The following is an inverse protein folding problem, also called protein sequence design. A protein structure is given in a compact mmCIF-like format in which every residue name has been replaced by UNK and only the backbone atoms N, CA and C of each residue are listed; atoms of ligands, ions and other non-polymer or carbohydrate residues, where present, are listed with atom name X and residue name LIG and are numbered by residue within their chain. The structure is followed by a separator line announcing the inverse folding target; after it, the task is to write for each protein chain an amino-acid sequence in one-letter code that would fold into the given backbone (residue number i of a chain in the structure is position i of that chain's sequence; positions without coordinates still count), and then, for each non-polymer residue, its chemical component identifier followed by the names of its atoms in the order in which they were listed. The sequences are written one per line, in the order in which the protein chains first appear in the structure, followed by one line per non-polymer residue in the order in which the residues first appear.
data_IF_174562311094
#
_entry.id   IF_174562311094
#
_cell.length_a   1.000
_cell.length_b   1.000
_cell.length_c   1.000
_cell.angle_alpha   90.00
_cell.angle_beta   90.00
_cell.angle_gamma   90.00
#
_symmetry.space_group_name_H-M   'P 1'
#
loop_
_entity.id
_entity.type
_entity.pdbx_description
1 polymer ?
#
# COMPACT_ATOMS: atom_id res chain seq x y z
N UNK A 1 -6.01 8.32 -27.15
CA UNK A 1 -5.80 6.77 -27.48
C UNK A 1 -7.05 5.97 -26.90
N UNK A 2 -7.99 6.17 -27.45
CA UNK A 2 -9.17 5.57 -27.61
C UNK A 2 -9.89 5.40 -28.61
N UNK A 3 -10.03 4.07 -28.62
CA UNK A 3 -10.37 2.96 -30.04
C UNK A 3 -10.41 1.56 -29.74
N UNK A 4 -11.50 1.67 -28.70
CA UNK A 4 -12.15 0.10 -28.76
C UNK A 4 -13.26 0.09 -27.25
N UNK A 5 -13.50 1.11 -27.13
CA UNK A 5 -14.79 1.30 -26.08
C UNK A 5 -16.11 0.69 -26.42
N UNK A 6 -16.49 -0.49 -26.18
CA UNK A 6 -17.39 -1.41 -26.07
C UNK A 6 -19.17 -0.13 -26.38
N UNK A 7 -19.68 -0.13 -27.74
CA UNK A 7 -20.88 0.58 -27.97
C UNK A 7 -21.49 0.03 -27.54
N UNK A 8 -22.39 0.77 -26.79
CA UNK A 8 -23.71 0.44 -26.07
C UNK A 8 -24.99 1.31 -26.65
N UNK A 9 -26.39 0.81 -26.86
CA UNK A 9 -27.10 1.31 -26.84
C UNK A 9 -28.23 1.71 -25.57
N UNK A 10 -29.43 2.45 -25.78
CA UNK A 10 -29.86 3.23 -24.77
C UNK A 10 -30.81 2.01 -24.10
N UNK A 11 -31.59 1.40 -24.93
CA UNK A 11 -31.83 0.04 -23.73
C UNK A 11 -31.25 -0.99 -23.05
N UNK A 12 -29.49 -0.47 -23.45
CA UNK A 12 -28.76 -1.63 -22.98
C UNK A 12 -28.61 -1.81 -21.18
N UNK A 13 -28.63 -3.22 -20.81
CA UNK A 13 -28.45 -3.46 -19.29
C UNK A 13 -26.92 -3.54 -19.30
N UNK A 14 -25.98 -3.78 -18.01
CA UNK A 14 -24.68 -3.74 -17.72
C UNK A 14 -24.73 -4.06 -16.40
N UNK A 15 -23.71 -5.15 -16.65
CA UNK A 15 -23.12 -6.43 -14.75
C UNK A 15 -21.65 -5.54 -14.51
N UNK A 16 -21.95 -5.04 -13.35
CA UNK A 16 -20.47 -4.12 -13.32
C UNK A 16 -19.98 -5.92 -12.79
N UNK A 17 -18.31 -5.39 -12.51
CA UNK A 17 -17.44 -6.11 -11.95
C UNK A 17 -17.83 -5.95 -10.36
N UNK A 18 -17.23 -6.79 -9.19
CA UNK A 18 -17.39 -6.94 -8.03
C UNK A 18 -16.60 -5.28 -7.91
N UNK A 19 -16.61 -4.53 -7.57
CA UNK A 19 -16.79 -3.24 -7.36
C UNK A 19 -16.87 -3.19 -5.52
N UNK A 20 -15.74 -2.41 -5.30
CA UNK A 20 -16.08 -1.45 -3.73
C UNK A 20 -16.46 -0.30 -3.73
N UNK A 21 -17.59 0.16 -2.95
CA UNK A 21 -18.44 1.08 -3.22
C UNK A 21 -18.30 1.77 -1.80
N UNK A 22 -18.00 2.85 -1.46
CA UNK A 22 -17.32 3.36 -0.20
C UNK A 22 -17.61 5.20 -0.28
N UNK A 23 -18.50 5.52 0.86
CA UNK A 23 -18.58 6.76 0.99
C UNK A 23 -17.42 7.50 1.76
N UNK A 24 -16.80 8.64 1.62
CA UNK A 24 -15.70 8.94 2.50
C UNK A 24 -15.94 10.71 1.92
N UNK A 25 -15.68 11.74 3.04
CA UNK A 25 -15.32 13.01 2.84
C UNK A 25 -16.92 13.39 1.65
N UNK A 26 -18.12 12.89 1.76
CA UNK A 26 -18.96 13.53 0.70
C UNK A 26 -18.62 13.10 -0.73
N UNK A 27 -17.90 12.48 -0.87
CA UNK A 27 -17.43 11.52 -2.34
C UNK A 27 -17.86 10.16 -2.10
N UNK A 28 -17.97 9.45 -3.33
CA UNK A 28 -17.92 8.10 -2.88
C UNK A 28 -16.79 7.24 -3.72
N UNK A 29 -15.65 6.60 -2.91
CA UNK A 29 -14.62 5.83 -3.61
C UNK A 29 -14.91 4.72 -4.24
N UNK A 30 -14.93 4.34 -5.59
CA UNK A 30 -15.28 3.02 -6.49
C UNK A 30 -14.11 2.42 -6.53
N UNK A 31 -13.96 1.02 -6.63
CA UNK A 31 -12.59 0.58 -7.30
C UNK A 31 -13.01 -0.89 -7.57
N UNK A 32 -11.91 -1.59 -8.37
CA UNK A 32 -11.71 -2.89 -8.47
C UNK A 32 -10.73 -3.18 -8.34
N UNK A 33 -10.77 -4.39 -7.10
CA UNK A 33 -9.29 -5.01 -5.98
C UNK A 33 -8.10 -5.68 -7.35
N UNK A 34 -9.31 -6.26 -8.18
CA UNK A 34 -8.37 -7.21 -8.88
C UNK A 34 -7.44 -6.67 -10.35
N UNK A 35 -7.75 -5.26 -10.18
CA UNK A 35 -7.04 -4.07 -11.21
C UNK A 35 -6.30 -3.29 -10.45
N UNK A 36 -6.57 -3.26 -9.14
CA UNK A 36 -6.18 -1.94 -8.18
C UNK A 36 -6.32 -0.30 -9.01
N UNK A 37 -7.88 -0.21 -10.04
CA UNK A 37 -8.33 0.46 -10.19
C UNK A 37 -9.18 1.28 -8.95
N UNK A 38 -9.27 2.71 -8.94
CA UNK A 38 -9.76 3.38 -7.97
C UNK A 38 -10.33 4.87 -8.53
N UNK A 39 -11.42 4.92 -8.04
CA UNK A 39 -11.72 6.80 -8.54
C UNK A 39 -12.70 6.86 -7.88
N UNK A 40 -12.33 8.70 -7.61
CA UNK A 40 -13.19 9.19 -6.62
C UNK A 40 -14.46 10.30 -7.25
N UNK A 41 -15.74 9.50 -7.30
CA UNK A 41 -17.52 9.95 -7.85
C UNK A 41 -17.95 10.80 -6.87
N UNK A 42 -18.75 12.20 -7.43
CA UNK A 42 -19.68 12.97 -6.81
C UNK A 42 -20.48 11.77 -6.73
N UNK A 43 -21.76 11.96 -5.39
CA UNK A 43 -22.70 11.24 -5.41
C UNK A 43 -23.49 10.80 -6.49
N UNK A 44 -23.68 11.41 -7.13
CA UNK A 44 -24.28 11.07 -8.79
C UNK A 44 -23.85 10.10 -9.21
N UNK A 45 -22.77 10.15 -9.68
CA UNK A 45 -22.20 9.25 -10.44
C UNK A 45 -21.71 7.25 -9.39
N UNK A 46 -21.88 7.71 -7.71
CA UNK A 46 -22.42 6.74 -7.44
C UNK A 46 -23.45 6.14 -7.92
N UNK A 47 -24.65 7.16 -7.67
CA UNK A 47 -26.16 6.92 -7.91
C UNK A 47 -26.42 5.91 -9.39
N UNK A 48 -25.29 6.65 -9.83
CA UNK A 48 -25.59 5.69 -11.67
C UNK A 48 -24.91 4.21 -11.41
N UNK A 49 -23.82 4.28 -10.94
CA UNK A 49 -23.50 2.48 -10.72
C UNK A 49 -24.02 1.85 -10.29
N UNK A 50 -25.02 2.62 -8.38
CA UNK A 50 -25.77 1.82 -7.63
C UNK A 50 -27.61 1.33 -8.65
N UNK A 51 -27.67 2.06 -9.48
CA UNK A 51 -29.14 2.14 -10.26
C UNK A 51 -28.57 0.90 -11.73
N UNK A 52 -27.17 0.94 -12.10
CA UNK A 52 -26.84 0.05 -13.09
C UNK A 52 -26.67 -1.58 -12.45
N UNK A 53 -26.40 -1.39 -10.64
CA UNK A 53 -26.03 -2.82 -10.13
C UNK A 53 -27.50 -3.15 -10.39
N UNK A 54 -28.90 -2.55 -9.91
CA UNK A 54 -29.88 -3.06 -9.90
C UNK A 54 -30.55 -3.38 -11.19
N UNK A 55 -29.82 -3.58 -12.20
CA UNK A 55 -30.24 -4.22 -13.58
C UNK A 55 -30.75 -2.79 -14.45
N UNK A 56 -31.17 -1.58 -14.19
CA UNK A 56 -31.80 -0.47 -14.90
C UNK A 56 -31.31 -0.50 -16.02
N UNK A 57 -31.85 -0.06 -17.24
CA UNK A 57 -31.42 1.01 -18.54
C UNK A 57 -30.45 1.78 -18.55
N UNK A 58 -29.90 2.00 -19.51
CA UNK A 58 -29.17 3.02 -19.61
C UNK A 58 -30.14 4.18 -20.22
N UNK A 59 -31.37 4.17 -20.23
CA UNK A 59 -32.46 5.41 -20.71
C UNK A 59 -33.06 5.55 -19.47
N UNK A 60 -33.31 4.42 -18.83
CA UNK A 60 -34.12 4.50 -16.96
C UNK A 60 -33.26 5.36 -16.64
N UNK A 61 -32.24 4.90 -16.47
CA UNK A 61 -31.07 6.02 -15.79
C UNK A 61 -30.90 7.23 -16.02
N UNK A 62 -31.27 7.74 -17.15
CA UNK A 62 -30.40 9.22 -17.87
C UNK A 62 -32.07 9.65 -17.21
N UNK A 63 -33.47 9.05 -17.55
CA UNK A 63 -34.55 9.66 -16.74
C UNK A 63 -34.50 9.89 -15.47
N UNK A 64 -33.59 9.05 -14.78
CA UNK A 64 -33.99 9.55 -13.20
C UNK A 64 -32.77 10.81 -12.91
N UNK A 65 -32.14 10.98 -13.49
CA UNK A 65 -31.40 11.68 -13.56
C UNK A 65 -30.63 12.56 -14.82
N UNK A 66 -31.54 13.62 -15.36
CA UNK A 66 -31.55 14.38 -16.42
C UNK A 66 -30.85 15.22 -16.72
N UNK A 67 -29.98 15.89 -15.64
CA UNK A 67 -29.32 17.21 -15.75
C UNK A 67 -27.69 16.43 -15.81
N UNK A 68 -27.59 15.10 -16.04
CA UNK A 68 -26.28 14.43 -15.96
C UNK A 68 -26.03 13.78 -17.25
N UNK A 69 -25.13 13.59 -17.66
CA UNK A 69 -24.71 12.96 -18.61
C UNK A 69 -23.97 11.60 -19.13
N UNK A 70 -25.61 10.47 -18.33
CA UNK A 70 -24.71 9.26 -17.87
C UNK A 70 -24.44 8.43 -19.08
N UNK A 71 -24.69 8.86 -20.28
CA UNK A 71 -23.75 7.70 -21.37
C UNK A 71 -22.23 7.94 -21.55
N UNK A 72 -21.60 9.52 -21.17
CA UNK A 72 -20.71 9.73 -21.30
C UNK A 72 -20.14 8.67 -19.70
N UNK A 73 -20.63 9.55 -18.65
CA UNK A 73 -20.42 8.77 -17.54
C UNK A 73 -20.06 6.67 -17.73
N UNK A 74 -20.51 6.36 -18.16
CA UNK A 74 -21.02 5.18 -18.43
C UNK A 74 -19.47 4.55 -19.15
N UNK A 75 -19.43 4.90 -20.62
CA UNK A 75 -18.31 4.93 -21.29
C UNK A 75 -17.14 5.73 -20.26
N UNK A 76 -16.92 6.41 -19.66
CA UNK A 76 -15.36 6.18 -18.69
C UNK A 76 -15.51 4.78 -17.60
N UNK A 77 -16.49 4.95 -16.98
CA UNK A 77 -16.92 3.27 -16.84
C UNK A 77 -16.07 2.38 -17.26
N UNK A 78 -16.68 2.38 -18.25
CA UNK A 78 -15.92 1.18 -19.51
C UNK A 78 -14.46 1.30 -19.73
N UNK A 79 -14.47 2.45 -19.85
CA UNK A 79 -12.66 3.07 -19.56
C UNK A 79 -12.04 2.89 -18.77
N UNK A 80 -12.45 2.69 -17.30
CA UNK A 80 -11.94 2.19 -16.29
C UNK A 80 -11.92 0.53 -15.80
N UNK A 81 -12.38 -0.32 -16.44
CA UNK A 81 -12.54 -1.54 -16.78
C UNK A 81 -13.58 -1.91 -15.59
N UNK A 82 -14.58 -1.08 -15.38
CA UNK A 82 -15.69 -1.31 -14.11
C UNK A 82 -16.82 -2.50 -14.41
N UNK A 83 -16.71 -2.51 -15.74
CA UNK A 83 -18.00 -2.92 -16.42
C UNK A 83 -17.66 -4.62 -16.95
N UNK A 84 -18.12 -5.29 -16.49
CA UNK A 84 -17.88 -7.14 -16.96
C UNK A 84 -19.00 -7.40 -17.91
N UNK A 85 -20.03 -6.99 -18.18
CA UNK A 85 -20.84 -7.10 -19.44
C UNK A 85 -22.06 -6.04 -19.77
N UNK A 86 -22.21 -6.20 -21.09
CA UNK A 86 -22.82 -5.71 -21.87
C UNK A 86 -23.99 -6.28 -22.07
N UNK A 87 -24.90 -6.42 -22.47
CA UNK A 87 -26.20 -6.82 -23.07
C UNK A 87 -25.32 -8.31 -23.20
N UNK A 88 -25.59 -8.98 -21.93
CA UNK A 88 -25.14 -10.46 -22.00
C UNK A 88 -23.05 -11.06 -22.69
N UNK A 89 -23.14 -9.68 -22.80
CA UNK A 89 -21.95 -9.85 -23.72
C UNK A 89 -20.66 -9.59 -22.79
N UNK A 90 -19.32 -10.19 -22.62
CA UNK A 90 -18.15 -9.91 -21.64
C UNK A 90 -17.48 -9.12 -22.65
N UNK A 91 -17.09 -8.05 -21.25
CA UNK A 91 -16.33 -7.13 -22.10
C UNK A 91 -15.16 -7.47 -21.62
N UNK A 92 -14.02 -7.32 -22.46
CA UNK A 92 -12.64 -7.50 -22.93
C UNK A 92 -11.85 -6.70 -22.05
N UNK A 93 -11.62 -6.43 -20.46
CA UNK A 93 -10.27 -5.01 -19.91
C UNK A 93 -9.29 -6.28 -20.40
N UNK A 94 -8.25 -5.22 -21.13
CA UNK A 94 -6.86 -5.25 -21.85
C UNK A 94 -6.33 -4.02 -21.51
N UNK A 95 -6.50 -3.42 -20.79
CA UNK A 95 -5.78 -1.89 -20.24
C UNK A 95 -5.65 -1.99 -18.74
N UNK A 96 -6.80 -2.84 -18.07
CA UNK A 96 -6.46 -2.87 -16.36
C UNK A 96 -6.00 -4.61 -16.44
N UNK A 97 -4.57 -4.68 -16.58
CA UNK A 97 -4.13 -5.91 -16.31
C UNK A 97 -4.67 -6.48 -15.19
N UNK A 98 -4.76 -7.88 -14.75
CA UNK A 98 -4.85 -8.65 -13.02
C UNK A 98 -3.76 -8.45 -12.29
N UNK A 99 -3.17 -7.64 -11.21
CA UNK A 99 -2.34 -7.99 -10.39
C UNK A 99 -1.86 -9.33 -10.42
N UNK A 100 -0.64 -9.65 -10.32
CA UNK A 100 -0.19 -10.72 -9.84
C UNK A 100 0.07 -10.39 -8.61
N UNK A 101 -0.23 -10.98 -7.49
CA UNK A 101 0.32 -11.01 -6.05
C UNK A 101 1.35 -11.55 -5.70
N UNK A 102 2.65 -11.25 -5.55
CA UNK A 102 4.12 -11.75 -4.72
C UNK A 102 3.47 -11.95 -3.24
N UNK A 103 4.34 -13.56 -3.61
CA UNK A 103 3.82 -14.30 -2.35
C UNK A 103 2.73 -14.91 -1.69
N UNK A 104 1.88 -15.45 -3.07
CA UNK A 104 0.17 -15.93 -2.80
C UNK A 104 0.27 -17.08 -1.43
N UNK A 105 1.50 -17.55 -1.06
CA UNK A 105 1.17 -18.16 0.58
C UNK A 105 0.76 -17.32 1.43
N UNK A 106 1.30 -16.43 1.37
CA UNK A 106 1.07 -15.44 3.22
C UNK A 106 0.14 -15.08 2.98
N UNK A 107 -0.99 -15.55 3.36
CA UNK A 107 -2.01 -15.54 4.23
C UNK A 107 -1.95 -14.09 5.58
N UNK A 108 -3.62 -13.63 5.59
CA UNK A 108 -4.06 -13.03 6.77
C UNK A 108 -2.94 -13.58 7.88
N UNK A 109 -3.42 -14.86 8.78
CA UNK A 109 -3.00 -15.71 10.28
C UNK A 109 -1.63 -15.87 10.06
N UNK A 110 -1.12 -15.88 8.88
CA UNK A 110 0.60 -15.88 9.20
C UNK A 110 0.81 -14.72 9.72
N UNK A 111 0.38 -13.36 9.32
CA UNK A 111 1.05 -12.17 9.85
C UNK A 111 0.15 -11.34 10.96
N UNK A 112 -0.93 -11.65 11.08
CA UNK A 112 -1.81 -10.80 11.94
C UNK A 112 -1.48 -10.65 13.65
N UNK A 113 -0.65 -11.65 13.96
CA UNK A 113 0.05 -11.56 14.84
C UNK A 113 0.55 -10.60 15.66
N UNK A 114 1.70 -10.15 14.61
CA UNK A 114 2.27 -9.03 14.37
C UNK A 114 1.43 -7.69 14.98
N UNK A 115 0.36 -7.42 14.87
CA UNK A 115 -0.29 -6.48 14.87
C UNK A 115 -1.39 -6.88 16.21
N UNK A 116 -1.12 -7.75 16.83
CA UNK A 116 -1.93 -8.01 18.46
C UNK A 116 -1.60 -6.63 19.18
N UNK A 117 -2.49 -6.68 20.56
CA UNK A 117 -1.88 -5.96 21.69
C UNK A 117 -0.96 -6.37 21.97
N UNK A 118 -0.62 -7.76 22.91
CA UNK A 118 0.87 -7.87 22.93
C UNK A 118 2.39 -7.32 22.11
N UNK A 119 2.37 -7.82 20.99
CA UNK A 119 3.22 -7.44 20.15
C UNK A 119 3.53 -5.96 19.84
N UNK A 120 2.46 -4.77 19.90
CA UNK A 120 2.17 -3.54 19.92
C UNK A 120 3.06 -2.86 21.88
N UNK A 121 2.55 -3.81 22.56
CA UNK A 121 3.46 -3.77 24.04
C UNK A 121 4.71 -3.59 24.20
N UNK A 122 5.38 -4.88 23.07
CA UNK A 122 6.43 -5.18 22.37
C UNK A 122 7.32 -4.40 22.08
N UNK A 123 6.63 -3.49 20.81
CA UNK A 123 7.48 -2.62 20.33
C UNK A 123 7.42 -1.52 21.04
N UNK A 124 6.30 -1.00 21.97
CA UNK A 124 6.29 -0.07 22.63
C UNK A 124 7.40 -0.12 23.66
N UNK A 125 7.38 -0.97 24.69
CA UNK A 125 8.61 -1.69 25.19
C UNK A 125 9.89 -1.34 24.52
N UNK A 126 10.24 -2.14 23.76
CA UNK A 126 11.43 -1.58 23.04
C UNK A 126 12.18 -0.06 22.71
N UNK A 127 11.02 0.23 22.19
CA UNK A 127 11.21 2.42 21.78
C UNK A 127 11.67 2.68 23.40
N UNK A 128 10.88 2.92 24.37
CA UNK A 128 10.78 2.91 25.91
C UNK A 128 12.50 2.92 26.57
N UNK A 129 12.65 1.58 26.11
CA UNK A 129 13.88 1.01 26.88
C UNK A 129 15.06 1.99 25.87
N UNK A 130 14.98 1.45 24.57
CA UNK A 130 16.01 2.50 23.96
C UNK A 130 16.17 3.89 24.52
N UNK A 131 14.74 4.47 24.63
CA UNK A 131 14.47 5.78 25.11
C UNK A 131 15.28 6.24 26.37
N UNK A 132 14.98 5.12 27.24
CA UNK A 132 15.57 5.18 28.76
C UNK A 132 17.00 4.86 28.48
N UNK A 133 17.72 4.46 27.21
CA UNK A 133 19.27 4.26 27.80
C UNK A 133 20.24 5.63 26.91
N UNK A 134 19.02 6.21 26.24
CA UNK A 134 19.42 7.35 25.96
C UNK A 134 19.77 8.42 26.49
N UNK A 135 18.74 8.56 27.58
CA UNK A 135 18.02 9.69 28.75
C UNK A 135 19.60 9.37 29.41
N UNK A 136 19.68 7.76 30.12
CA UNK A 136 20.41 7.93 30.99
C UNK A 136 21.82 7.37 30.84
N UNK A 137 22.53 7.14 29.40
CA UNK A 137 23.60 6.99 28.80
C UNK A 137 23.89 7.96 27.57
N UNK A 138 23.77 9.27 27.41
CA UNK A 138 23.74 10.08 25.88
C UNK A 138 24.93 9.56 25.09
N UNK A 139 26.08 9.14 25.23
CA UNK A 139 27.18 8.46 24.97
C UNK A 139 27.18 7.09 24.54
N UNK A 140 25.58 6.31 24.46
CA UNK A 140 25.20 5.34 23.80
C UNK A 140 24.40 5.85 22.46
N UNK A 141 24.32 7.19 22.52
CA UNK A 141 23.56 7.76 20.87
C UNK A 141 24.85 7.41 19.89
N UNK A 142 24.63 7.27 18.55
CA UNK A 142 25.54 6.86 17.67
C UNK A 142 26.54 7.87 16.90
N UNK A 143 27.41 8.32 17.01
CA UNK A 143 28.20 10.04 16.38
C UNK A 143 28.89 9.21 14.75
N UNK A 144 28.82 10.43 13.66
CA UNK A 144 29.42 10.07 12.57
C UNK A 144 30.73 9.28 12.49
N UNK A 145 31.63 9.17 13.73
CA UNK A 145 32.65 8.09 13.79
C UNK A 145 31.98 6.66 13.60
N UNK A 146 31.19 6.43 14.25
CA UNK A 146 31.09 4.82 14.15
C UNK A 146 30.17 4.56 12.79
N UNK A 147 29.58 5.52 12.07
CA UNK A 147 30.24 4.73 10.56
C UNK A 147 31.32 4.16 10.11
N UNK A 148 32.42 4.33 10.20
CA UNK A 148 33.85 4.29 9.95
C UNK A 148 34.17 2.94 10.39
N UNK A 149 32.97 2.14 11.16
CA UNK A 149 33.49 0.88 11.60
C UNK A 149 34.24 0.00 10.94
N UNK A 150 35.11 -0.15 9.80
CA UNK A 150 35.92 -0.85 9.12
C UNK A 150 36.67 -0.03 8.16
N UNK A 151 38.04 -0.54 8.90
CA UNK A 151 39.50 0.11 8.14
C UNK A 151 39.38 0.26 6.69
N UNK A 152 38.62 -0.93 6.03
CA UNK A 152 38.86 -0.70 4.51
C UNK A 152 37.19 -0.02 3.79
N UNK A 153 37.22 1.16 3.56
CA UNK A 153 36.61 2.18 2.88
C UNK A 153 36.36 0.88 1.65
N UNK A 154 36.73 0.72 0.59
CA UNK A 154 35.63 -0.56 0.24
C UNK A 154 34.49 -1.39 0.65
N UNK A 155 35.07 -2.00 2.02
CA UNK A 155 34.58 -2.63 2.19
C UNK A 155 33.57 -2.67 3.11
N UNK A 156 33.65 -1.19 3.33
CA UNK A 156 32.64 -0.10 3.97
C UNK A 156 31.24 0.42 3.01
N UNK A 157 31.85 0.98 2.07
CA UNK A 157 30.70 1.04 0.68
C UNK A 157 30.09 -0.16 0.71
N UNK A 158 30.82 -1.13 0.47
CA UNK A 158 29.57 -2.65 0.54
C UNK A 158 28.78 -3.04 1.64
N UNK A 159 29.26 -2.59 2.51
CA UNK A 159 28.17 -2.83 3.32
C UNK A 159 27.70 -2.03 3.99
N UNK A 160 27.54 -0.88 3.57
CA UNK A 160 26.56 0.52 3.71
C UNK A 160 25.30 0.13 2.68
N UNK A 161 26.46 0.22 1.21
CA UNK A 161 25.02 -0.07 0.32
C UNK A 161 24.17 -1.34 0.40
N UNK A 162 24.75 -2.52 1.29
CA UNK A 162 23.99 -3.78 1.39
C UNK A 162 22.81 -3.52 2.64
N UNK A 163 23.59 -2.89 3.24
CA UNK A 163 22.87 -2.37 4.97
C UNK A 163 21.22 -1.44 4.36
N UNK A 164 21.20 -0.46 3.54
CA UNK A 164 20.71 0.44 3.42
C UNK A 164 19.97 -0.16 2.16
N UNK A 165 19.90 -1.30 1.41
CA UNK A 165 19.68 -1.92 0.45
C UNK A 165 18.07 -3.02 1.56
N UNK A 166 18.75 -3.42 2.41
CA UNK A 166 18.06 -4.49 3.30
C UNK A 166 17.46 -3.61 4.03
N UNK A 167 17.44 -2.27 4.65
CA UNK A 167 16.85 -1.65 5.46
C UNK A 167 15.46 -0.97 4.87
N UNK A 168 15.39 -0.64 3.69
CA UNK A 168 14.85 -0.44 2.59
C UNK A 168 13.73 -1.39 2.18
N UNK A 169 14.88 -2.88 2.12
CA UNK A 169 13.61 -3.67 1.54
C UNK A 169 12.76 -4.46 3.07
N UNK A 170 13.23 -4.42 4.27
CA UNK A 170 12.26 -4.45 5.68
C UNK A 170 11.18 -3.57 5.63
N UNK A 171 11.70 -2.40 5.74
CA UNK A 171 10.28 -1.30 5.28
C UNK A 171 9.34 -1.37 4.69
N UNK A 172 9.62 -1.80 3.51
CA UNK A 172 8.20 -2.03 1.99
C UNK A 172 7.90 -3.05 2.84
N UNK A 173 8.80 -4.34 3.00
CA UNK A 173 8.11 -5.72 3.56
C UNK A 173 7.29 -5.32 5.04
N UNK A 174 7.62 -4.51 6.05
CA UNK A 174 6.12 -4.01 6.70
C UNK A 174 5.38 -3.86 6.31
N UNK A 175 4.89 -2.46 5.34
CA UNK A 175 4.24 -2.58 4.33
C UNK A 175 3.17 -3.56 3.95
N UNK A 176 4.11 -4.31 2.86
CA UNK A 176 3.45 -5.39 2.56
C UNK A 176 2.71 -6.61 3.88
N UNK A 177 3.35 -6.67 4.88
CA UNK A 177 3.02 -7.49 6.13
C UNK A 177 1.88 -6.53 7.08
N UNK A 178 1.84 -5.78 6.79
CA UNK A 178 0.67 -4.94 7.33
C UNK A 178 -0.71 -5.02 6.42
N UNK A 179 -0.34 -4.89 5.14
CA UNK A 179 -2.04 -4.83 4.33
C UNK A 179 -1.87 -6.60 4.12
N UNK A 180 -1.22 -7.53 4.13
CA UNK A 180 -1.28 -8.85 4.08
C UNK A 180 -2.19 -9.15 5.80
N UNK A 181 -1.68 -8.07 7.04
CA UNK A 181 -2.39 -9.16 8.28
C UNK A 181 -4.01 -7.97 8.06
N UNK A 182 -4.47 -7.10 7.14
CA UNK A 182 -5.85 -6.59 6.84
C UNK A 182 -6.68 -7.53 5.71
N UNK A 183 -6.44 -8.34 5.35
CA UNK A 183 -6.82 -9.32 4.32
C UNK A 183 -6.76 -8.60 3.05
N UNK A 184 -6.04 -8.05 2.57
CA UNK A 184 -6.23 -7.07 1.34
C UNK A 184 -4.55 -7.62 0.68
N UNK A 185 -4.59 -7.66 -0.80
CA UNK A 185 -3.32 -7.66 -1.57
C UNK A 185 -2.97 -6.19 -0.97
N UNK A 186 -1.30 -6.37 -1.90
CA UNK A 186 -0.70 -5.38 -1.84
C UNK A 186 0.31 -5.90 -2.56
N UNK A 187 1.14 -5.22 -3.87
CA UNK A 187 1.88 -5.49 -4.84
C UNK A 187 3.61 -4.95 -4.03
N UNK A 188 4.11 -6.15 -3.93
CA UNK A 188 6.05 -5.80 -3.47
C UNK A 188 6.26 -5.98 -4.56
N UNK A 189 7.35 -4.84 -5.18
CA UNK A 189 8.08 -5.53 -5.90
C UNK A 189 9.51 -4.29 -5.91
N UNK A 190 10.30 -4.50 -7.16
CA UNK A 190 11.08 -3.33 -7.66
C UNK A 190 11.16 -2.99 -8.75
N UNK A 191 11.39 -1.40 -8.42
CA UNK A 191 11.50 -0.41 -9.61
C UNK A 191 12.92 0.62 -9.18
N UNK A 192 12.96 0.94 -10.45
CA UNK A 192 14.18 2.16 -10.42
C UNK A 192 13.21 3.26 -10.07
N UNK A 193 14.09 3.91 -9.26
CA UNK A 193 14.12 5.63 -9.32
C UNK A 193 15.00 6.27 -9.95
N UNK A 194 15.10 7.10 -10.36
CA UNK A 194 16.07 7.38 -11.63
C UNK A 194 17.08 6.11 -11.79
N UNK A 195 18.13 6.25 -11.17
CA UNK A 195 19.54 5.27 -11.31
C UNK A 195 19.37 4.48 -10.21
N UNK A 196 18.54 4.46 -9.25
CA UNK A 196 18.67 3.98 -7.89
C UNK A 196 17.37 2.77 -7.97
N UNK A 197 17.75 1.59 -7.73
CA UNK A 197 17.07 0.08 -7.76
C UNK A 197 16.04 0.43 -6.41
N UNK A 198 15.22 0.40 -6.68
CA UNK A 198 14.06 0.77 -4.93
C UNK A 198 12.97 -0.31 -4.72
N UNK A 199 12.81 -1.04 -3.40
CA UNK A 199 11.50 -1.33 -3.17
C UNK A 199 10.20 -0.57 -3.31
N UNK A 200 9.54 -1.27 -3.24
CA UNK A 200 7.81 -0.62 -3.42
C UNK A 200 6.53 -1.36 -3.11
N UNK A 201 6.35 -0.95 -2.79
CA UNK A 201 4.90 -1.68 -1.80
C UNK A 201 3.97 -0.86 -2.59
N UNK A 202 3.25 -1.24 -3.30
CA UNK A 202 2.24 -0.29 -4.31
C UNK A 202 0.97 -1.15 -3.12
N UNK A 203 0.35 -0.03 -2.30
CA UNK A 203 -0.55 -0.51 -1.41
C UNK A 203 -2.25 0.12 -1.91
N UNK A 204 -2.17 0.41 -2.91
CA UNK A 204 -3.41 1.25 -4.01
C UNK A 204 -4.76 0.49 -3.50
N UNK A 205 -4.88 -0.75 -3.32
CA UNK A 205 -6.09 -1.77 -2.70
C UNK A 205 -6.15 -1.05 -0.74
N UNK A 206 -5.52 -0.11 -0.53
CA UNK A 206 -5.74 0.71 1.03
C UNK A 206 -7.36 1.18 0.62
N UNK A 207 -7.49 1.98 -0.72
CA UNK A 207 -8.43 2.67 -0.73
C UNK A 207 -10.01 1.75 -0.45
N UNK A 208 -10.26 0.27 -0.35
CA UNK A 208 -11.46 -0.55 0.02
C UNK A 208 -11.14 -0.43 1.25
N UNK A 209 -10.60 0.31 1.92
CA UNK A 209 -10.32 -0.21 3.40
C UNK A 209 -10.98 1.33 4.30
N UNK A 210 -11.42 1.17 5.42
CA UNK A 210 -12.31 2.47 6.10
C UNK A 210 -10.47 3.11 6.84
N UNK A 211 -10.58 4.68 6.90
CA UNK A 211 -9.58 5.21 7.32
C UNK A 211 -8.56 5.01 8.43
N UNK A 212 -9.03 4.65 9.41
CA UNK A 212 -8.33 3.94 10.64
C UNK A 212 -8.05 2.75 10.01
N UNK A 213 -7.96 1.75 9.49
CA UNK A 213 -7.02 0.71 9.10
C UNK A 213 -6.38 0.71 7.95
N UNK A 214 -6.48 2.26 7.42
CA UNK A 214 -5.02 2.35 6.54
C UNK A 214 -3.97 2.83 6.80
N UNK A 215 -4.02 3.55 8.44
CA UNK A 215 -2.92 4.17 9.01
C UNK A 215 -1.86 2.82 9.76
N UNK A 216 -2.93 1.99 10.29
CA UNK A 216 -1.51 0.30 10.14
C UNK A 216 -0.59 0.32 9.25
N UNK A 217 -1.08 0.22 8.04
CA UNK A 217 -0.11 -0.04 6.70
C UNK A 217 0.69 1.24 6.40
N UNK A 218 0.42 2.34 6.77
CA UNK A 218 0.89 3.73 6.67
C UNK A 218 2.07 3.87 7.32
N UNK A 219 1.87 3.01 8.57
CA UNK A 219 2.82 3.28 9.83
C UNK A 219 3.64 2.02 9.96
N UNK A 220 3.27 1.14 9.42
CA UNK A 220 4.11 -0.42 9.36
C UNK A 220 5.34 0.07 9.51
N UNK A 221 6.20 0.89 8.04
CA UNK A 221 7.74 0.84 7.64
C UNK A 221 7.98 1.55 8.91
N UNK A 222 7.70 2.90 8.98
CA UNK A 222 8.51 3.77 10.15
C UNK A 222 8.43 3.12 11.98
N UNK A 223 7.30 2.34 11.77
CA UNK A 223 6.95 1.76 13.40
C UNK A 223 8.48 0.76 13.38
N UNK A 224 8.83 0.01 12.02
CA UNK A 224 9.66 -1.19 12.06
C UNK A 224 11.38 -0.21 12.18
N UNK A 225 11.40 0.27 10.98
CA UNK A 225 12.99 1.33 11.49
C UNK A 225 13.02 1.32 13.05
N UNK A 226 11.67 2.62 13.57
CA UNK A 226 11.96 2.33 15.16
C UNK A 226 12.37 1.68 16.13
N UNK A 227 11.74 0.31 15.65
CA UNK A 227 11.79 -1.20 16.06
C UNK A 227 13.68 -1.47 16.01
N UNK A 228 14.05 -1.16 14.39
CA UNK A 228 15.49 -1.84 14.09
C UNK A 228 16.31 -0.58 14.89
N UNK A 229 16.32 0.14 14.79
CA UNK A 229 16.80 1.37 15.53
C UNK A 229 16.76 1.18 17.19
N UNK A 230 15.53 0.80 17.69
CA UNK A 230 15.64 0.38 19.06
C UNK A 230 16.32 -0.58 20.27
N UNK A 231 16.17 -2.19 18.71
CA UNK A 231 17.14 -3.09 19.16
C UNK A 231 18.66 -2.73 18.83
N UNK A 232 19.09 -1.75 17.33
CA UNK A 232 20.50 -1.60 17.35
C UNK A 232 21.04 -0.94 18.46
N UNK A 233 20.28 0.47 19.10
CA UNK A 233 20.93 0.54 20.25
C UNK A 233 21.27 -0.07 21.77
N UNK A 234 19.90 -0.86 21.96
CA UNK A 234 20.01 -1.53 22.80
C UNK A 234 21.15 -3.20 22.67
N UNK A 235 21.20 -3.56 21.54
CA UNK A 235 22.04 -4.57 20.96
C UNK A 235 23.40 -3.55 21.21
N UNK A 236 23.72 -2.78 20.52
CA UNK A 236 25.00 -2.30 20.97
C UNK A 236 25.94 -1.86 22.29
N UNK A 237 24.71 -1.32 23.03
CA UNK A 237 24.81 -1.68 24.86
C UNK A 237 25.44 -2.77 25.01
N UNK A 238 25.29 -3.84 25.23
CA UNK A 238 25.35 -5.28 25.21
C UNK A 238 26.41 -6.15 24.71
N UNK A 239 26.75 -6.06 23.19
CA UNK A 239 27.59 -6.85 22.25
C UNK A 239 28.56 -6.55 21.51
N UNK A 240 28.82 -5.12 21.70
CA UNK A 240 29.64 -4.05 21.33
C UNK A 240 29.26 -3.30 20.34
N UNK A 241 30.00 -2.21 20.67
CA UNK A 241 29.20 -0.59 19.69
C UNK A 241 29.27 -0.64 18.63
N UNK A 242 30.35 -1.09 17.58
CA UNK A 242 30.32 -0.38 16.84
C UNK A 242 29.78 -0.27 15.21
N UNK A 243 29.32 -1.56 15.33
CA UNK A 243 28.12 -2.63 14.00
C UNK A 243 26.67 -1.68 14.97
N UNK A 244 26.23 -2.40 16.00
CA UNK A 244 24.93 -1.88 15.72
C UNK A 244 25.15 -0.11 15.72
N UNK A 245 26.12 0.65 16.70
CA UNK A 245 25.99 1.63 16.06
C UNK A 245 25.98 2.30 14.88
N UNK A 246 26.89 1.71 13.98
CA UNK A 246 26.24 1.57 12.55
C UNK A 246 25.02 1.42 11.69
N UNK A 247 24.57 0.46 12.10
CA UNK A 247 22.94 -0.29 12.12
C UNK A 247 22.25 0.94 12.36
N UNK A 248 22.41 1.70 13.61
CA UNK A 248 21.26 2.42 14.38
C UNK A 248 21.60 4.31 13.12
N UNK A 249 22.76 4.38 12.61
CA UNK A 249 23.15 5.75 11.96
C UNK A 249 22.57 5.16 10.67
N UNK A 250 22.37 4.51 9.87
CA UNK A 250 22.44 3.87 8.38
C UNK A 250 20.74 4.30 8.71
N UNK A 251 19.98 3.88 9.89
CA UNK A 251 18.43 4.34 10.18
C UNK A 251 18.23 5.53 10.26
N UNK A 252 18.52 6.23 11.15
CA UNK A 252 18.93 7.51 11.28
C UNK A 252 19.13 8.32 10.08
N UNK A 253 19.46 8.20 9.16
CA UNK A 253 20.02 9.00 7.81
C UNK A 253 19.15 8.28 6.71
N UNK A 254 18.18 7.40 6.76
CA UNK A 254 17.40 7.30 5.74
C UNK A 254 18.01 6.45 4.83
N UNK A 255 18.93 5.94 5.09
CA UNK A 255 19.86 5.02 3.70
C UNK A 255 19.77 3.77 3.39
#
# INVERSE_FOLDING_TARGET
MARHLARFRHDSTFRLHNLVIKQEDGRYIVGRKETETYVSLPQEGAQVLLLMKRGLRAEEIQRRLPDHDVPAFITAMIGHGFIHQIDHHNVIDTLHPRVRILMPWLHKHHVEWLFTFPMKAIYVLLVLLASLLLITQPTSFPTPKDFFFLDSTFLLLITTSFMGFLLVFLHELAHFIAARSLGISARFGITTRAAYLVFITDVTNLYSLPRKKRYRVMLAGPLLDLVILSLALLLGQYLGSSFWKFVALTEIMGL
#
